data_IF_688714503726
#
_entry.id   IF_688714503726
#
_cell.length_a   1.000
_cell.length_b   1.000
_cell.length_c   1.000
_cell.angle_alpha   90.00
_cell.angle_beta   90.00
_cell.angle_gamma   90.00
#
_symmetry.space_group_name_H-M   'P 1'
#
loop_
_entity.id
_entity.type
_entity.pdbx_description
1 polymer ?
#
# COMPACT_ATOMS: atom_id res chain seq x y z
N UNK A 1 -10.56 -6.20 14.25
CA UNK A 1 -9.69 -6.13 12.78
C UNK A 1 -10.27 -5.10 12.10
N UNK A 2 -8.82 -4.47 11.75
CA UNK A 2 -8.88 -3.38 10.39
C UNK A 2 -8.28 -3.42 9.44
N UNK A 3 -9.49 -2.98 8.48
CA UNK A 3 -9.03 -3.70 6.76
C UNK A 3 -8.73 -1.81 6.11
N UNK A 4 -7.78 -1.74 5.63
CA UNK A 4 -6.98 -0.43 4.86
C UNK A 4 -7.48 -0.46 3.30
N UNK A 5 -8.21 -0.13 2.10
CA UNK A 5 -8.61 -0.40 1.03
C UNK A 5 -7.62 1.01 0.46
N UNK A 6 -6.85 0.71 -0.50
CA UNK A 6 -6.42 1.85 -1.15
C UNK A 6 -6.25 1.30 -2.69
N UNK A 7 -7.45 2.28 -2.99
CA UNK A 7 -7.89 2.80 -4.34
C UNK A 7 -7.43 3.40 -5.23
N UNK A 8 -6.41 2.65 -5.96
CA UNK A 8 -6.13 3.24 -7.46
C UNK A 8 -6.94 3.26 -8.59
N UNK A 9 -8.00 3.08 -9.30
CA UNK A 9 -9.10 3.62 -9.94
C UNK A 9 -9.83 4.70 -9.77
N UNK A 10 -9.38 5.59 -11.02
CA UNK A 10 -9.78 7.11 -11.38
C UNK A 10 -11.69 6.94 -10.63
N UNK A 11 -11.90 5.86 -11.69
CA UNK A 11 -13.77 6.18 -10.90
C UNK A 11 -14.38 6.19 -9.65
N UNK A 12 -12.75 5.63 -8.57
CA UNK A 12 -13.13 5.87 -7.12
C UNK A 12 -14.55 4.45 -6.94
N UNK A 13 -14.98 4.95 -5.47
CA UNK A 13 -16.32 3.67 -5.36
C UNK A 13 -16.92 3.02 -6.95
N UNK A 14 -17.01 3.73 -8.52
CA UNK A 14 -18.01 3.16 -9.15
C UNK A 14 -17.07 2.37 -10.20
N UNK A 15 -15.87 1.79 -9.43
CA UNK A 15 -14.95 0.60 -10.48
C UNK A 15 -15.31 -0.38 -10.52
N UNK A 16 -15.25 -1.33 -11.43
CA UNK A 16 -15.11 -2.86 -11.49
C UNK A 16 -14.38 -3.57 -10.57
N UNK A 17 -13.28 -2.98 -10.61
CA UNK A 17 -12.50 -3.33 -9.27
C UNK A 17 -12.80 -3.78 -7.80
N UNK A 18 -13.51 -2.17 -7.66
CA UNK A 18 -13.99 -1.72 -6.54
C UNK A 18 -15.21 -2.71 -6.10
N UNK A 19 -16.13 -2.85 -6.98
CA UNK A 19 -17.41 -4.11 -7.14
C UNK A 19 -16.67 -5.91 -6.21
N UNK A 20 -15.68 -6.09 -6.88
CA UNK A 20 -14.65 -7.04 -6.84
C UNK A 20 -14.09 -7.36 -5.11
N UNK A 21 -13.79 -6.01 -4.91
CA UNK A 21 -12.87 -5.67 -3.86
C UNK A 21 -14.44 -6.27 -2.81
N UNK A 22 -15.32 -5.14 -2.83
CA UNK A 22 -16.73 -5.33 -1.98
C UNK A 22 -17.05 -6.28 -1.53
N UNK A 23 -17.40 -7.31 -2.55
CA UNK A 23 -17.55 -8.58 -2.77
C UNK A 23 -16.53 -9.30 -1.74
N UNK A 24 -14.96 -8.92 -1.82
CA UNK A 24 -14.12 -9.75 -1.10
C UNK A 24 -14.29 -9.26 0.36
N UNK A 25 -14.80 -7.81 0.85
CA UNK A 25 -15.03 -7.56 2.08
C UNK A 25 -16.29 -8.24 2.94
N UNK A 26 -17.64 -8.30 2.09
CA UNK A 26 -18.56 -9.12 2.22
C UNK A 26 -18.47 -9.93 3.56
N UNK A 27 -17.01 -11.31 2.53
CA UNK A 27 -16.71 -12.64 3.64
C UNK A 27 -16.24 -11.98 4.91
N UNK A 28 -15.88 -11.14 5.44
CA UNK A 28 -15.38 -10.58 6.52
C UNK A 28 -16.46 -10.18 7.63
N UNK A 29 -16.10 -10.49 8.93
CA UNK A 29 -16.77 -10.38 10.05
C UNK A 29 -17.47 -9.50 10.00
N UNK A 30 -18.93 -8.72 10.40
CA UNK A 30 -19.32 -7.30 10.52
C UNK A 30 -19.00 -6.26 11.21
N UNK A 31 -18.11 -7.28 12.07
CA UNK A 31 -17.29 -5.73 13.17
C UNK A 31 -16.46 -5.56 12.45
N UNK A 32 -16.08 -5.85 11.59
CA UNK A 32 -14.66 -6.01 10.63
C UNK A 32 -15.27 -4.22 10.39
N UNK A 33 -13.75 -3.19 11.07
CA UNK A 33 -13.66 -1.75 10.57
C UNK A 33 -12.71 -1.46 8.77
N UNK A 34 -13.64 -1.06 8.12
CA UNK A 34 -13.11 -0.78 6.86
C UNK A 34 -12.88 0.55 6.74
N UNK A 35 -11.75 0.93 6.19
CA UNK A 35 -11.86 2.31 5.73
C UNK A 35 -11.16 1.90 4.37
N UNK A 36 -11.50 2.99 3.65
CA UNK A 36 -11.09 3.16 2.19
C UNK A 36 -10.23 4.60 1.58
N UNK A 37 -9.16 4.42 1.40
CA UNK A 37 -8.45 5.49 0.60
C UNK A 37 -8.67 5.76 -1.05
N UNK A 38 -9.46 6.63 -1.65
CA UNK A 38 -9.18 7.15 -3.16
C UNK A 38 -7.99 7.69 -3.41
N UNK A 39 -7.24 6.84 -3.79
CA UNK A 39 -5.72 7.83 -4.09
C UNK A 39 -5.71 9.06 -5.42
N UNK A 40 -6.77 8.58 -6.70
CA UNK A 40 -6.64 9.43 -7.20
C UNK A 40 -7.47 11.13 -6.81
N UNK A 41 -7.76 11.12 -5.43
CA UNK A 41 -8.12 12.47 -4.58
C UNK A 41 -7.23 12.68 -3.47
N UNK A 42 -6.10 12.21 -3.40
CA UNK A 42 -4.41 12.60 -2.88
C UNK A 42 -4.06 13.02 -3.46
N UNK A 43 -2.76 14.17 -2.92
CA UNK A 43 -1.82 14.64 -3.41
C UNK A 43 -0.20 13.66 -2.82
N UNK A 44 -0.10 12.73 -3.98
CA UNK A 44 0.87 11.61 -3.97
C UNK A 44 2.13 11.91 -4.86
N UNK A 45 2.90 12.59 -4.64
CA UNK A 45 4.44 13.27 -5.33
C UNK A 45 5.32 11.69 -5.34
N UNK A 46 5.60 11.25 -7.07
CA UNK A 46 7.03 10.55 -6.96
C UNK A 46 8.18 10.31 -5.87
N UNK A 47 8.51 9.33 -5.40
CA UNK A 47 9.56 9.23 -4.77
C UNK A 47 11.01 9.16 -5.38
N UNK A 48 11.70 10.56 -4.98
CA UNK A 48 12.92 11.38 -5.52
C UNK A 48 14.02 10.19 -5.56
N UNK A 49 14.33 9.17 -4.61
CA UNK A 49 15.47 8.24 -4.63
C UNK A 49 16.24 8.82 -3.47
N UNK A 50 16.10 9.65 -3.19
CA UNK A 50 16.88 10.64 -2.47
C UNK A 50 17.29 9.81 -0.65
N UNK A 51 16.64 8.57 -0.91
CA UNK A 51 17.23 7.65 0.40
C UNK A 51 17.08 7.94 1.99
N UNK A 52 16.83 9.75 1.73
CA UNK A 52 16.88 10.25 3.34
C UNK A 52 15.95 9.61 4.59
N UNK A 53 15.06 8.88 4.17
CA UNK A 53 14.16 7.92 5.17
C UNK A 53 15.38 6.64 5.58
N UNK A 54 16.14 6.72 5.47
CA UNK A 54 17.31 5.85 5.53
C UNK A 54 18.15 6.15 6.18
N UNK A 55 18.81 7.38 5.90
CA UNK A 55 20.10 8.39 6.74
C UNK A 55 19.53 9.27 7.67
N UNK A 56 19.25 10.45 6.71
CA UNK A 56 19.10 11.66 7.37
C UNK A 56 17.75 11.61 8.35
N UNK A 57 16.65 11.09 8.01
CA UNK A 57 15.25 11.16 8.72
C UNK A 57 14.61 9.63 8.65
N UNK A 58 15.35 8.69 9.65
CA UNK A 58 15.08 7.24 9.47
C UNK A 58 13.59 7.15 9.67
N UNK A 59 12.63 6.14 8.96
CA UNK A 59 11.43 6.05 9.03
C UNK A 59 11.14 6.99 8.47
N UNK A 60 10.74 7.95 8.30
CA UNK A 60 10.01 9.32 7.52
C UNK A 60 10.70 9.68 6.37
N UNK A 61 9.61 10.15 5.42
CA UNK A 61 9.70 10.90 4.07
C UNK A 61 10.32 12.45 4.40
N UNK A 62 10.99 12.44 3.55
CA UNK A 62 11.14 14.32 3.44
C UNK A 62 9.78 15.01 2.72
N UNK A 63 9.55 14.34 2.04
CA UNK A 63 8.35 14.76 1.01
C UNK A 63 7.23 15.04 1.63
N UNK A 64 6.34 16.41 2.14
CA UNK A 64 5.53 16.40 2.72
C UNK A 64 4.04 16.55 1.65
N UNK A 65 3.52 15.65 2.33
CA UNK A 65 2.16 15.27 1.04
C UNK A 65 1.13 14.60 2.02
N UNK A 66 0.17 14.44 1.15
CA UNK A 66 -0.74 13.26 2.00
C UNK A 66 -0.46 11.74 2.33
N UNK A 67 1.07 11.47 1.94
CA UNK A 67 1.53 10.11 2.54
C UNK A 67 2.00 10.16 3.62
N UNK A 68 1.96 10.76 4.65
CA UNK A 68 1.94 10.84 6.29
C UNK A 68 0.95 10.87 6.79
N UNK A 69 -0.21 10.93 6.45
CA UNK A 69 -1.56 10.39 6.87
C UNK A 69 -1.75 8.69 6.65
N UNK A 70 -1.21 8.46 4.96
CA UNK A 70 -1.62 7.14 4.27
C UNK A 70 -0.46 5.99 5.50
N UNK A 71 0.71 6.70 5.93
CA UNK A 71 1.40 5.75 6.48
C UNK A 71 0.95 5.65 7.44
N UNK A 72 0.27 6.35 8.66
CA UNK A 72 -0.25 6.10 9.55
C UNK A 72 -1.64 5.03 9.40
N UNK A 73 -2.26 5.35 8.61
CA UNK A 73 -3.41 4.70 8.40
C UNK A 73 -2.87 2.93 7.65
N UNK A 74 -1.82 2.92 7.08
CA UNK A 74 -0.81 1.22 6.84
C UNK A 74 -0.94 0.99 8.38
N UNK A 75 0.03 1.82 9.23
CA UNK A 75 0.27 1.05 10.24
C UNK A 75 -0.82 0.81 11.12
N UNK A 76 -1.68 1.26 11.13
CA UNK A 76 -2.77 1.08 11.67
C UNK A 76 -4.02 0.00 11.47
N UNK A 77 -3.62 -0.35 10.55
CA UNK A 77 -4.37 -1.88 9.47
C UNK A 77 -4.12 -3.10 9.84
N UNK A 78 -4.60 -4.30 9.93
CA UNK A 78 -4.35 -5.32 10.10
C UNK A 78 -4.20 -6.08 8.67
N UNK A 79 -4.84 -5.71 7.59
CA UNK A 79 -4.84 -6.17 6.30
C UNK A 79 -5.18 -4.62 5.66
N UNK A 80 -4.53 -4.96 4.61
CA UNK A 80 -3.97 -3.51 3.24
C UNK A 80 -4.18 -4.35 2.32
N UNK A 81 -5.36 -3.72 1.46
CA UNK A 81 -6.03 -4.43 -0.06
C UNK A 81 -5.65 -3.11 -0.93
N UNK A 82 -4.38 -3.52 -1.76
CA UNK A 82 -4.45 -3.11 -2.72
C UNK A 82 -4.98 -2.93 -4.13
N UNK A 83 -6.07 -2.37 -4.83
CA UNK A 83 -7.89 -2.16 -5.23
C UNK A 83 -7.04 -1.31 -6.95
N UNK A 84 -7.06 -2.01 -7.93
CA UNK A 84 -6.65 -0.97 -8.60
C UNK A 84 -7.11 -1.85 -10.66
N UNK A 85 -7.39 -1.15 -11.31
CA UNK A 85 -7.69 -1.31 -12.71
C UNK A 85 -6.16 -1.23 -13.06
N UNK A 86 -6.07 -2.77 -13.86
CA UNK A 86 -4.60 -2.94 -14.61
C UNK A 86 -4.53 -2.21 -15.94
N UNK A 87 -3.41 -1.08 -16.03
CA UNK A 87 -2.82 -0.28 -16.94
C UNK A 87 -1.66 -0.57 -18.06
N UNK A 88 -1.87 -0.59 -18.96
CA UNK A 88 -0.19 -0.87 -19.58
C UNK A 88 0.55 -1.94 -18.90
N UNK A 89 0.27 -3.34 -18.65
CA UNK A 89 0.40 -4.20 -18.38
C UNK A 89 1.09 -4.18 -16.51
N UNK A 90 0.92 -3.05 -15.76
CA UNK A 90 0.75 -2.82 -14.28
C UNK A 90 0.13 -2.00 -13.90
N UNK A 91 0.25 -1.84 -12.43
CA UNK A 91 -0.47 -0.95 -12.01
C UNK A 91 -0.60 0.97 -12.04
N UNK A 92 -1.86 1.13 -11.80
CA UNK A 92 -2.10 2.88 -12.39
C UNK A 92 -1.03 3.26 -11.95
N UNK A 93 -0.63 4.34 -12.36
CA UNK A 93 1.20 5.52 -11.49
C UNK A 93 0.58 6.02 -10.29
N UNK A 94 -0.64 6.48 -9.87
CA UNK A 94 -0.55 7.05 -8.41
C UNK A 94 -0.35 5.86 -7.60
N UNK A 95 -0.69 4.49 -7.65
CA UNK A 95 -0.52 3.07 -6.84
C UNK A 95 1.13 3.32 -6.99
N UNK A 96 1.71 2.89 -8.02
CA UNK A 96 3.23 2.89 -8.11
C UNK A 96 3.74 4.23 -7.23
N UNK A 97 3.24 5.46 -7.60
CA UNK A 97 4.03 6.57 -6.41
C UNK A 97 3.97 6.37 -4.94
N UNK A 98 2.65 5.91 -4.35
CA UNK A 98 2.19 5.23 -3.40
C UNK A 98 3.09 4.21 -2.51
N UNK A 99 3.74 2.95 -3.15
CA UNK A 99 4.06 1.99 -3.40
C UNK A 99 6.07 2.38 -3.38
N UNK A 100 6.48 3.45 -4.22
CA UNK A 100 7.53 3.42 -4.35
C UNK A 100 8.00 4.84 -2.84
N UNK A 101 7.14 5.53 -2.20
CA UNK A 101 6.84 5.65 -0.97
C UNK A 101 6.79 4.78 0.19
N UNK A 102 6.31 3.76 -0.26
CA UNK A 102 6.82 3.03 1.38
C UNK A 102 8.12 2.76 1.78
N UNK A 103 8.65 2.94 1.22
CA UNK A 103 10.28 2.76 1.53
C UNK A 103 10.61 3.29 2.98
N UNK A 104 10.11 3.86 3.62
CA UNK A 104 10.23 4.11 5.03
C UNK A 104 9.97 3.68 6.02
N UNK A 105 9.00 2.03 5.41
CA UNK A 105 8.68 0.89 6.45
C UNK A 105 9.74 0.18 6.48
N UNK A 106 10.86 0.10 5.82
CA UNK A 106 12.09 -0.59 5.17
C UNK A 106 13.62 -0.11 6.10
N UNK A 107 14.16 -1.21 6.45
CA UNK A 107 15.75 -1.08 6.91
C UNK A 107 16.44 -1.17 6.04
N UNK A 108 17.68 -0.04 5.77
CA UNK A 108 18.44 -0.18 4.74
C UNK A 108 19.48 -1.43 3.99
N UNK A 109 18.93 -2.21 5.18
CA UNK A 109 20.18 -3.83 4.37
C UNK A 109 19.22 -5.05 4.73
N UNK A 110 19.61 -5.88 3.98
CA UNK A 110 19.31 -6.97 3.96
C UNK A 110 19.36 -8.40 4.62
N UNK A 111 18.54 -8.46 5.26
CA UNK A 111 18.24 -9.64 6.49
C UNK A 111 17.99 -10.84 5.50
N UNK A 112 18.58 -12.29 5.82
CA UNK A 112 18.02 -13.34 5.87
C UNK A 112 17.01 -14.02 6.73
N UNK A 113 15.61 -13.61 6.70
CA UNK A 113 14.96 -14.25 7.59
C UNK A 113 14.16 -15.10 7.79
N UNK A 114 14.37 -16.20 6.56
CA UNK A 114 13.99 -17.39 6.74
C UNK A 114 15.11 -18.32 6.67
N UNK A 115 16.10 -18.42 6.51
CA UNK A 115 17.04 -19.03 6.85
C UNK A 115 17.58 -19.61 5.49
N UNK A 116 16.80 -19.36 4.34
CA UNK A 116 16.32 -20.32 3.05
C UNK A 116 16.89 -19.60 2.13
N UNK A 117 17.77 -18.83 2.26
CA UNK A 117 18.99 -18.56 1.43
C UNK A 117 18.50 -16.78 0.46
N UNK A 118 17.26 -16.86 1.24
CA UNK A 118 16.61 -15.03 0.69
C UNK A 118 17.04 -14.33 1.33
N UNK A 119 16.94 -13.22 0.45
CA UNK A 119 17.65 -11.91 1.13
C UNK A 119 16.65 -10.70 0.92
N UNK A 120 15.78 -10.13 1.84
CA UNK A 120 15.17 -8.92 1.94
C UNK A 120 15.17 -7.89 2.82
N UNK A 121 15.07 -6.31 2.24
CA UNK A 121 15.20 -5.64 3.38
C UNK A 121 14.13 -5.68 4.51
N UNK A 122 14.39 -6.07 5.64
CA UNK A 122 14.10 -5.76 6.79
C UNK A 122 12.63 -4.64 7.10
N UNK A 123 11.49 -5.19 8.00
CA UNK A 123 10.66 -4.04 8.13
C UNK A 123 11.06 -3.09 9.22
N UNK A 124 10.90 -1.98 9.02
CA UNK A 124 11.32 -1.16 10.32
C UNK A 124 10.87 -1.59 11.99
N UNK A 125 9.28 -1.72 11.61
CA UNK A 125 8.76 -2.04 13.00
C UNK A 125 7.70 -3.43 13.13
N UNK A 126 8.05 -4.01 14.28
CA UNK A 126 7.59 -5.15 14.21
C UNK A 126 6.36 -5.57 14.22
N UNK A 127 5.40 -4.66 14.46
CA UNK A 127 3.79 -4.53 14.04
C UNK A 127 3.43 -5.01 12.52
N UNK A 128 4.91 -4.46 11.56
CA UNK A 128 4.53 -4.53 10.13
C UNK A 128 4.90 -6.17 9.57
N UNK A 129 5.27 -6.71 10.70
CA UNK A 129 5.41 -8.14 9.89
C UNK A 129 4.05 -9.29 9.97
N UNK A 130 2.92 -9.06 11.03
CA UNK A 130 1.83 -9.33 11.22
C UNK A 130 0.70 -9.00 10.00
N UNK A 131 1.18 -7.61 8.84
CA UNK A 131 0.23 -7.66 7.97
C UNK A 131 -0.11 -8.28 7.06
N UNK A 132 -1.15 -8.25 6.53
CA UNK A 132 -1.36 -9.00 5.34
C UNK A 132 -1.71 -7.94 4.07
N UNK A 133 -1.04 -8.63 2.75
CA UNK A 133 -1.29 -7.55 1.64
C UNK A 133 -1.96 -8.38 0.64
N UNK A 134 -3.14 -7.73 0.49
CA UNK A 134 -3.91 -8.55 -0.90
C UNK A 134 -3.91 -7.68 -2.03
N UNK A 135 -3.83 -7.99 -3.30
CA UNK A 135 -3.66 -7.31 -4.15
C UNK A 135 -5.20 -7.89 -5.35
N UNK A 136 -5.96 -6.84 -5.35
CA UNK A 136 -6.90 -7.15 -5.99
C UNK A 136 -7.03 -6.14 -7.43
N UNK A 137 -6.56 -6.89 -9.01
CA UNK A 137 -6.64 -6.19 -9.88
C UNK A 137 -7.77 -6.68 -11.19
N UNK A 138 -8.50 -5.47 -11.66
CA UNK A 138 -8.98 -6.33 -13.30
C UNK A 138 -8.21 -5.42 -14.59
N UNK A 139 -8.50 -6.52 -15.62
CA UNK A 139 -7.76 -6.02 -16.79
C UNK A 139 -9.09 -6.06 -17.56
N UNK A 140 -9.60 -4.73 -18.50
CA UNK A 140 -10.57 -4.63 -19.62
C UNK A 140 -9.80 -5.50 -21.33
N UNK A 141 -9.18 -6.26 -21.38
CA UNK A 141 -9.34 -6.48 -22.68
C UNK A 141 -10.52 -7.62 -23.01
N UNK A 142 -10.94 -6.96 -24.10
CA UNK A 142 -12.20 -7.97 -25.03
C UNK A 142 -11.35 -8.26 -26.08
#
# INVERSE_FOLDING_TARGET
MKLLILNGSPKSGRSNTMNITRAFIDGFPKDTEVEQIDLYKKEIRPCLGCFSCWSKTPGECVIKDDMQKIYEKIKASDIIIESFPLYFFGMPSVMKCLTDRCLPFMLPYMGNQKGDGSYFNELRAENMHNKKLVLISTCGYV
#
